data_IF_350866211625
#
_entry.id   IF_350866211625
#
_cell.length_a   1.000
_cell.length_b   1.000
_cell.length_c   1.000
_cell.angle_alpha   90.00
_cell.angle_beta   90.00
_cell.angle_gamma   90.00
#
_symmetry.space_group_name_H-M   'P 1'
#
loop_
_entity.id
_entity.type
_entity.pdbx_description
1 polymer ?
#
# COMPACT_ATOMS: atom_id res chain seq x y z
N UNK A 1 -23.05 -30.45 -17.65
CA UNK A 1 -22.32 -30.54 -16.36
C UNK A 1 -22.16 -29.39 -14.92
N UNK A 2 -23.13 -30.07 -13.99
CA UNK A 2 -22.87 -28.79 -13.28
C UNK A 2 -21.81 -28.94 -11.89
N UNK A 3 -21.36 -28.26 -11.48
CA UNK A 3 -19.77 -28.00 -10.88
C UNK A 3 -20.54 -28.19 -9.37
N UNK A 4 -20.16 -28.91 -8.18
CA UNK A 4 -20.80 -28.58 -7.40
C UNK A 4 -19.81 -28.16 -6.25
N UNK A 5 -20.75 -27.15 -5.41
CA UNK A 5 -20.01 -26.46 -4.65
C UNK A 5 -19.20 -26.95 -3.73
N UNK A 6 -17.95 -26.52 -3.55
CA UNK A 6 -16.97 -27.78 -2.59
C UNK A 6 -15.93 -27.01 -2.11
N UNK A 7 -14.76 -27.73 -1.43
CA UNK A 7 -14.08 -26.47 -0.90
C UNK A 7 -12.51 -26.89 -2.03
N UNK A 8 -11.82 -25.59 -1.97
CA UNK A 8 -10.59 -26.00 -3.40
C UNK A 8 -9.84 -26.10 -2.30
N UNK A 9 -8.68 -26.91 -2.73
CA UNK A 9 -7.29 -26.61 -2.37
C UNK A 9 -6.20 -26.37 -3.44
N UNK A 10 -5.69 -25.01 -3.23
CA UNK A 10 -5.10 -23.77 -4.07
C UNK A 10 -3.65 -24.23 -4.20
N UNK A 11 -3.46 -24.16 -5.23
CA UNK A 11 -1.78 -24.82 -5.28
C UNK A 11 -1.26 -23.77 -6.34
N UNK A 12 -0.15 -22.95 -5.63
CA UNK A 12 0.30 -21.74 -6.59
C UNK A 12 2.17 -22.65 -6.32
N UNK A 13 3.03 -22.58 -8.05
CA UNK A 13 4.02 -23.49 -8.45
C UNK A 13 4.49 -24.27 -7.86
N UNK A 14 3.18 -25.38 -7.41
CA UNK A 14 3.70 -26.57 -7.14
C UNK A 14 3.22 -26.57 -5.10
N UNK A 15 3.50 -25.69 -5.07
CA UNK A 15 2.98 -25.61 -3.25
C UNK A 15 1.80 -25.36 -2.94
N UNK A 16 1.28 -25.65 -1.58
CA UNK A 16 -0.28 -25.55 -0.93
C UNK A 16 -0.02 -24.10 -0.36
N UNK A 17 -0.90 -23.21 -1.35
CA UNK A 17 -1.08 -22.22 -0.41
C UNK A 17 -2.37 -21.50 0.19
N UNK A 18 -3.44 -22.28 0.08
CA UNK A 18 -4.62 -21.82 0.64
C UNK A 18 -5.89 -22.96 0.47
N UNK A 19 -7.12 -22.98 1.26
CA UNK A 19 -7.94 -23.60 1.00
C UNK A 19 -9.20 -22.70 0.49
N UNK A 20 -10.09 -22.40 -0.61
CA UNK A 20 -10.97 -21.58 -0.77
C UNK A 20 -12.11 -22.06 -0.70
N UNK A 21 -13.38 -21.49 -0.94
CA UNK A 21 -14.54 -22.56 -1.52
C UNK A 21 -15.58 -22.15 -2.54
N UNK A 22 -15.54 -23.37 -3.65
CA UNK A 22 -16.06 -22.75 -5.15
C UNK A 22 -17.50 -22.95 -4.52
N UNK A 23 -18.42 -21.67 -5.17
CA UNK A 23 -19.56 -21.70 -5.79
C UNK A 23 -19.70 -21.56 -6.71
N UNK A 24 -20.24 -22.71 -7.55
CA UNK A 24 -20.66 -22.56 -8.69
C UNK A 24 -21.90 -22.06 -8.91
N UNK A 25 -22.98 -21.63 -8.18
CA UNK A 25 -24.07 -21.02 -8.15
C UNK A 25 -23.88 -19.97 -8.29
N UNK A 26 -23.18 -18.73 -7.40
CA UNK A 26 -22.60 -17.97 -7.22
C UNK A 26 -22.65 -17.18 -9.06
N UNK A 27 -23.24 -15.84 -8.96
CA UNK A 27 -23.72 -15.09 -10.36
C UNK A 27 -22.36 -14.35 -11.02
N UNK A 28 -21.12 -14.62 -9.89
CA UNK A 28 -19.91 -14.17 -10.59
C UNK A 28 -18.99 -14.48 -11.78
N UNK A 29 -18.83 -14.29 -12.73
CA UNK A 29 -18.56 -14.67 -14.00
C UNK A 29 -17.07 -14.92 -13.50
N UNK A 30 -16.23 -14.06 -12.52
CA UNK A 30 -14.85 -14.50 -12.36
C UNK A 30 -14.44 -14.65 -10.67
N UNK A 31 -13.77 -15.86 -10.35
CA UNK A 31 -13.51 -16.22 -9.20
C UNK A 31 -12.07 -15.84 -9.11
N UNK A 32 -11.95 -14.68 -7.42
CA UNK A 32 -11.31 -13.65 -6.88
C UNK A 32 -10.77 -14.87 -5.45
N UNK A 33 -9.77 -15.34 -5.79
CA UNK A 33 -8.92 -16.42 -5.35
C UNK A 33 -7.62 -15.98 -4.58
N UNK A 34 -6.96 -15.26 -3.32
CA UNK A 34 -6.12 -14.96 -2.54
C UNK A 34 -4.55 -16.65 -2.80
N UNK A 35 -3.76 -16.00 -3.07
CA UNK A 35 -2.59 -16.94 -3.54
C UNK A 35 -1.49 -16.51 -2.40
N UNK A 36 -1.79 -15.82 -1.63
CA UNK A 36 -0.78 -15.47 -0.25
C UNK A 36 0.05 -14.28 -0.94
N UNK A 37 1.39 -14.20 -0.15
CA UNK A 37 2.28 -13.57 -0.54
C UNK A 37 3.20 -14.32 -1.58
N UNK A 38 3.47 -13.38 -2.40
CA UNK A 38 4.58 -13.85 -3.58
C UNK A 38 6.20 -13.61 -3.15
N UNK A 39 6.77 -14.70 -3.07
CA UNK A 39 8.43 -14.54 -2.29
C UNK A 39 9.55 -14.15 -3.46
N UNK A 40 9.26 -14.02 -4.68
CA UNK A 40 9.36 -13.80 -5.51
C UNK A 40 9.51 -11.83 -5.91
N UNK A 41 8.29 -11.36 -5.15
CA UNK A 41 8.20 -9.97 -4.88
C UNK A 41 8.42 -9.24 -3.78
N UNK A 42 9.79 -8.62 -3.51
CA UNK A 42 10.02 -8.15 -2.09
C UNK A 42 9.45 -6.78 -2.76
N UNK A 43 8.53 -5.97 -0.97
CA UNK A 43 8.26 -4.98 -1.38
C UNK A 43 9.11 -4.56 0.18
N UNK A 44 9.96 -3.61 0.51
CA UNK A 44 9.89 -2.47 1.68
C UNK A 44 9.37 -1.40 1.75
N UNK A 45 8.69 -1.03 2.91
CA UNK A 45 8.55 0.65 3.59
C UNK A 45 9.15 1.21 4.11
N UNK A 46 10.23 1.64 4.29
CA UNK A 46 11.16 2.48 5.15
C UNK A 46 10.75 4.38 5.29
N UNK A 47 10.61 4.82 6.52
CA UNK A 47 10.75 6.19 7.04
C UNK A 47 11.78 6.33 6.54
N UNK A 48 12.25 7.65 5.49
CA UNK A 48 13.48 8.29 5.19
C UNK A 48 13.71 9.78 6.63
N UNK A 49 14.27 9.21 7.27
CA UNK A 49 14.85 10.17 8.50
C UNK A 49 15.52 11.46 7.79
N UNK A 50 16.22 11.19 7.36
CA UNK A 50 16.72 12.64 6.93
C UNK A 50 15.85 13.12 6.18
N UNK A 51 14.83 13.03 5.77
CA UNK A 51 13.66 14.45 4.81
C UNK A 51 12.36 14.22 5.84
N UNK A 52 12.37 13.59 7.09
CA UNK A 52 11.58 13.30 8.39
C UNK A 52 12.25 14.85 9.15
N UNK A 53 10.76 15.47 9.80
CA UNK A 53 11.56 16.34 10.51
C UNK A 53 10.33 16.67 11.43
N UNK A 54 10.24 16.69 12.86
CA UNK A 54 9.31 17.75 13.75
C UNK A 54 9.91 18.99 14.24
N UNK A 55 8.66 20.36 13.84
CA UNK A 55 8.82 21.36 14.50
C UNK A 55 7.87 22.21 15.14
N UNK A 56 8.31 22.82 16.24
CA UNK A 56 7.44 23.71 16.72
C UNK A 56 7.02 25.03 15.92
N UNK A 57 5.70 25.74 15.89
CA UNK A 57 4.93 26.57 15.08
C UNK A 57 4.16 27.14 15.90
N UNK A 58 4.68 28.12 16.96
CA UNK A 58 3.76 28.50 18.10
C UNK A 58 3.23 27.61 19.03
N UNK A 59 1.96 27.04 18.84
CA UNK A 59 1.19 26.16 19.46
C UNK A 59 0.49 25.28 19.37
N UNK A 60 1.61 24.90 17.55
CA UNK A 60 1.21 24.11 16.42
C UNK A 60 2.65 22.99 16.66
N UNK A 61 2.74 21.76 16.37
CA UNK A 61 3.67 21.20 16.01
C UNK A 61 3.29 20.60 14.46
N UNK A 62 4.73 21.13 13.52
CA UNK A 62 4.63 20.50 12.03
C UNK A 62 5.46 19.33 12.13
N UNK A 63 5.38 18.35 11.70
CA UNK A 63 5.62 17.18 11.52
C UNK A 63 5.56 16.56 10.53
N UNK A 64 6.65 16.64 9.35
CA UNK A 64 6.99 16.16 8.29
C UNK A 64 7.82 14.71 7.89
N UNK A 65 6.74 13.94 7.24
CA UNK A 65 7.14 12.83 7.03
C UNK A 65 7.86 12.26 5.76
N UNK A 66 8.45 11.18 5.69
CA UNK A 66 9.14 11.02 3.99
C UNK A 66 9.27 9.29 4.32
N UNK A 67 8.53 9.08 3.05
CA UNK A 67 8.58 7.37 2.90
C UNK A 67 9.29 7.06 1.62
N UNK A 68 9.86 5.69 1.66
CA UNK A 68 10.48 5.11 0.24
C UNK A 68 9.65 3.73 0.49
N UNK A 69 9.63 3.68 -0.75
CA UNK A 69 8.73 2.39 -1.11
C UNK A 69 9.47 1.80 -2.21
N UNK A 70 10.60 0.44 -1.73
CA UNK A 70 11.63 -0.17 -1.95
C UNK A 70 11.16 -1.53 -3.06
N UNK A 71 10.84 -1.93 -4.59
CA UNK A 71 10.15 -2.70 -5.15
C UNK A 71 11.31 -3.50 -5.40
N UNK A 72 11.67 -5.24 -5.60
CA UNK A 72 12.52 -5.91 -5.91
C UNK A 72 11.54 -6.81 -6.83
N UNK A 73 11.53 -7.13 -7.80
CA UNK A 73 11.14 -8.12 -8.47
C UNK A 73 12.05 -9.35 -9.04
N UNK A 74 11.92 -10.32 -8.20
CA UNK A 74 12.80 -11.90 -8.78
C UNK A 74 12.50 -12.59 -9.88
N UNK A 75 11.41 -12.29 -10.34
CA UNK A 75 10.72 -12.90 -11.19
C UNK A 75 11.52 -13.12 -12.82
N UNK A 76 11.29 -13.88 -13.70
CA UNK A 76 12.14 -14.45 -14.95
C UNK A 76 11.11 -13.68 -16.04
N UNK A 77 10.26 -13.08 -15.89
CA UNK A 77 8.95 -12.28 -16.20
C UNK A 77 8.53 -10.82 -16.19
N UNK A 78 8.40 -10.04 -16.85
CA UNK A 78 7.51 -8.53 -16.42
C UNK A 78 6.11 -8.93 -15.86
N UNK A 79 5.93 -7.96 -14.64
CA UNK A 79 4.96 -8.24 -13.78
C UNK A 79 4.36 -7.32 -13.40
N UNK A 80 2.74 -6.66 -13.30
CA UNK A 80 2.18 -5.62 -13.48
C UNK A 80 1.92 -5.54 -11.83
N UNK A 81 2.19 -4.40 -10.92
CA UNK A 81 2.08 -4.58 -9.80
C UNK A 81 0.84 -3.31 -9.35
N UNK A 82 0.23 -3.18 -8.37
CA UNK A 82 -0.69 -2.19 -7.73
C UNK A 82 -0.33 -2.16 -6.10
N UNK A 83 0.46 -0.83 -5.84
CA UNK A 83 1.06 -0.52 -4.88
C UNK A 83 -0.11 0.48 -4.06
N UNK A 84 -0.80 0.28 -2.67
CA UNK A 84 -1.34 0.83 -2.14
C UNK A 84 -0.80 1.80 -0.86
N UNK A 85 -0.64 2.67 -0.41
CA UNK A 85 -0.22 3.23 0.79
C UNK A 85 -1.59 4.48 1.13
N UNK A 86 -1.23 4.73 2.34
CA UNK A 86 -1.80 6.16 2.81
C UNK A 86 -1.40 6.74 3.35
N UNK A 87 -1.72 8.52 3.16
CA UNK A 87 -1.73 9.20 3.53
C UNK A 87 -2.65 9.99 4.68
N UNK A 88 -2.61 10.14 6.02
CA UNK A 88 -3.86 10.82 7.12
C UNK A 88 -4.88 11.42 6.19
N UNK A 89 -5.36 11.41 6.56
CA UNK A 89 -6.81 12.64 6.98
C UNK A 89 -7.30 13.32 7.51
N UNK A 90 -7.60 14.49 7.86
CA UNK A 90 -8.26 15.35 8.77
C UNK A 90 -9.47 14.85 9.62
N UNK A 91 -10.41 14.47 10.05
CA UNK A 91 -11.88 14.11 10.75
C UNK A 91 -12.45 15.15 11.31
N UNK A 92 -11.61 16.13 12.06
CA UNK A 92 -12.05 16.81 13.28
C UNK A 92 -11.27 18.40 12.60
N UNK A 93 -10.67 18.93 12.07
CA UNK A 93 -9.85 19.94 11.55
C UNK A 93 -8.58 20.48 12.22
N UNK A 94 -8.80 19.30 13.92
CA UNK A 94 -7.19 19.74 14.59
C UNK A 94 -6.34 18.88 13.90
N UNK A 95 -6.04 18.08 12.84
CA UNK A 95 -4.62 18.21 12.06
C UNK A 95 -5.37 18.63 10.62
N UNK A 96 -3.89 19.10 10.27
CA UNK A 96 -4.39 19.73 8.60
C UNK A 96 -2.63 18.83 8.14
N UNK A 97 -3.16 18.29 6.47
CA UNK A 97 -2.23 17.82 5.68
C UNK A 97 -1.68 19.33 4.80
N UNK A 98 -0.36 18.83 4.60
CA UNK A 98 -0.19 19.75 4.54
C UNK A 98 1.08 19.28 3.04
N UNK A 99 1.77 19.92 2.21
CA UNK A 99 3.03 19.42 1.55
C UNK A 99 3.11 18.08 1.20
N UNK A 100 2.34 17.58 0.09
CA UNK A 100 1.59 16.54 -0.15
C UNK A 100 2.81 15.92 -1.27
N UNK A 101 3.71 15.08 -1.53
CA UNK A 101 3.91 14.51 -2.64
C UNK A 101 3.90 13.72 -2.97
N UNK A 102 3.21 13.12 -3.50
CA UNK A 102 2.81 11.78 -4.52
C UNK A 102 3.50 10.73 -4.92
N UNK A 103 4.95 11.32 -5.48
CA UNK A 103 5.80 10.10 -5.96
C UNK A 103 5.34 9.17 -7.47
N UNK A 104 4.52 10.23 -7.32
CA UNK A 104 3.95 9.86 -9.55
C UNK A 104 2.90 8.65 -8.98
N UNK A 105 1.77 8.58 -7.71
CA UNK A 105 0.72 7.97 -7.40
C UNK A 105 -0.12 8.63 -7.27
N UNK A 106 -1.60 8.01 -7.76
CA UNK A 106 -2.81 8.65 -7.21
C UNK A 106 -3.20 8.80 -6.06
N UNK A 107 -3.31 10.15 -5.91
CA UNK A 107 -3.58 10.10 -4.39
C UNK A 107 -5.25 10.88 -4.40
N UNK A 108 -6.58 9.86 -3.42
CA UNK A 108 -7.69 10.51 -3.28
C UNK A 108 -7.22 11.13 -1.53
N UNK A 109 -7.91 12.51 -1.68
CA UNK A 109 -7.55 13.49 -0.35
C UNK A 109 -8.91 13.17 0.33
N UNK A 110 -9.74 12.50 0.12
CA UNK A 110 -11.23 12.23 1.09
C UNK A 110 -10.57 10.55 1.66
N UNK A 111 -10.06 9.72 0.90
CA UNK A 111 -9.86 8.94 1.84
C UNK A 111 -7.94 8.44 1.84
N UNK A 112 -7.67 8.90 1.58
CA UNK A 112 -6.51 9.29 2.35
C UNK A 112 -5.34 8.18 1.58
N UNK A 113 -6.16 7.41 -0.05
CA UNK A 113 -5.66 6.59 -0.27
C UNK A 113 -4.62 7.10 -1.23
N UNK A 114 -3.05 6.56 -1.43
CA UNK A 114 -2.25 6.67 -2.24
C UNK A 114 -1.85 5.70 -3.30
N UNK A 115 -2.12 5.71 -4.83
CA UNK A 115 -2.31 4.25 -5.50
C UNK A 115 -1.13 4.48 -6.95
N UNK A 116 -0.45 3.44 -6.63
CA UNK A 116 0.74 3.51 -7.68
C UNK A 116 0.37 2.07 -8.75
N UNK A 117 0.25 2.23 -9.58
CA UNK A 117 -0.20 1.17 -11.21
C UNK A 117 1.54 0.99 -11.49
N UNK A 118 2.25 0.01 -11.96
CA UNK A 118 3.65 0.37 -12.32
C UNK A 118 3.65 -1.75 -13.11
N UNK A 119 4.53 -2.11 -14.00
CA UNK A 119 4.90 -2.81 -14.50
C UNK A 119 6.59 -3.12 -14.16
N UNK A 120 6.93 -3.74 -13.44
CA UNK A 120 7.91 -4.39 -13.28
C UNK A 120 9.09 -5.27 -14.19
N UNK A 121 9.94 -4.99 -14.71
CA UNK A 121 10.99 -5.63 -15.95
C UNK A 121 10.90 -7.45 -14.60
N UNK A 122 11.38 -8.25 -15.47
CA UNK A 122 12.47 -9.23 -15.10
C UNK A 122 13.43 -8.57 -14.02
N UNK A 123 13.64 -8.99 -12.83
CA UNK A 123 14.83 -8.84 -12.24
C UNK A 123 15.37 -7.02 -11.89
N UNK A 124 14.16 -6.21 -11.99
CA UNK A 124 14.08 -5.05 -11.61
C UNK A 124 13.79 -4.81 -10.34
N UNK A 125 14.32 -3.74 -9.72
CA UNK A 125 14.26 -2.90 -8.56
C UNK A 125 13.85 -1.24 -8.79
N UNK A 126 13.04 -1.04 -7.63
CA UNK A 126 12.25 0.50 -8.18
C UNK A 126 12.18 1.20 -7.23
N UNK A 127 12.10 2.30 -6.88
CA UNK A 127 11.52 3.37 -5.71
C UNK A 127 11.18 4.23 -6.12
N UNK A 128 9.57 3.98 -4.91
CA UNK A 128 8.68 5.04 -4.85
C UNK A 128 8.66 5.93 -4.05
N UNK A 129 8.92 7.22 -3.65
CA UNK A 129 9.41 7.98 -2.67
C UNK A 129 8.12 9.29 -2.39
N UNK A 130 7.20 9.45 -1.53
CA UNK A 130 6.21 10.27 -1.17
C UNK A 130 6.27 11.02 0.11
N UNK A 131 5.95 11.98 0.16
CA UNK A 131 6.07 13.06 1.58
C UNK A 131 4.55 13.88 1.94
N UNK A 132 4.46 14.40 3.22
CA UNK A 132 3.47 14.84 3.95
C UNK A 132 3.95 15.50 5.03
N UNK A 133 3.31 16.68 5.22
CA UNK A 133 3.54 17.39 6.17
C UNK A 133 2.45 17.28 7.22
N UNK A 134 2.21 16.36 8.65
CA UNK A 134 1.29 16.75 9.56
C UNK A 134 1.25 18.15 10.83
N UNK A 135 0.22 19.09 10.88
CA UNK A 135 0.18 20.06 11.29
C UNK A 135 -0.72 19.57 12.39
N UNK A 136 -0.58 19.91 13.92
CA UNK A 136 -1.24 19.80 14.83
C UNK A 136 -1.21 20.95 15.89
N UNK A 137 -2.08 20.77 16.64
CA UNK A 137 -1.71 21.37 17.93
C UNK A 137 -0.90 20.50 19.18
N UNK A 138 0.05 21.12 19.98
CA UNK A 138 1.04 20.82 20.31
C UNK A 138 0.67 19.73 21.58
N UNK A 139 -0.28 19.83 22.17
CA UNK A 139 -1.21 19.29 23.50
C UNK A 139 -1.56 18.19 22.91
N UNK A 140 -1.61 17.96 21.87
CA UNK A 140 -2.25 16.36 21.25
C UNK A 140 -1.27 15.58 20.63
N UNK A 141 -0.72 14.58 21.16
CA UNK A 141 -0.26 13.39 21.09
C UNK A 141 -0.81 12.53 19.82
N UNK A 142 -0.25 12.58 18.41
CA UNK A 142 -0.99 11.54 17.04
C UNK A 142 0.51 10.29 17.33
N UNK A 143 -0.34 9.50 17.85
CA UNK A 143 0.27 8.42 17.94
C UNK A 143 -0.25 7.53 16.19
N UNK A 144 0.73 6.95 15.62
CA UNK A 144 0.83 6.46 14.47
C UNK A 144 0.57 6.86 13.33
N UNK A 145 1.73 7.41 12.70
CA UNK A 145 2.18 7.85 11.25
C UNK A 145 2.48 6.63 10.47
#
# INVERSE_FOLDING_TARGET
MNLLPGELHVYFAGSYVAKSYLDPTSTKDTLEISLGRDPELVVERKQLKEFSSERLIGSKTKRTLAYEISLRSNKSKPVKIKIEDQIPVSKNGDLTIEDVEQGGGQFNPETGQLTWLLELKPKEQRQLRFSFAAKYPKEKRIIGF
#
